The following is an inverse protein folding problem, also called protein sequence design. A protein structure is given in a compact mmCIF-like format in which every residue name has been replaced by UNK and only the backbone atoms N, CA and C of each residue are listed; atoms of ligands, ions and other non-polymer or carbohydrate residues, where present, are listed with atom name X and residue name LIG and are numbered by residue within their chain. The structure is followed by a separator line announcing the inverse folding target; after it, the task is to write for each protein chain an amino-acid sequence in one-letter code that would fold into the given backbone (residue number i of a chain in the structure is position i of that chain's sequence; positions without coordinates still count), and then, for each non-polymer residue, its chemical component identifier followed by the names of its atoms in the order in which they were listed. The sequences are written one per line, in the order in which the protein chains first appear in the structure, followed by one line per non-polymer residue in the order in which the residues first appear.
data_IF_017665320695
#
_entry.id   IF_017665320695
#
_cell.length_a   1.000
_cell.length_b   1.000
_cell.length_c   1.000
_cell.angle_alpha   90.00
_cell.angle_beta   90.00
_cell.angle_gamma   90.00
#
_symmetry.space_group_name_H-M   'P 1'
#
loop_
_entity.id
_entity.type
_entity.pdbx_description
1 polymer ?
2 non-polymer ?
3 water ?
#
# COMPACT_ATOMS: atom_id res chain seq x y z
N UNK A 1 5.26 -31.69 -21.15
CA UNK A 1 4.53 -30.84 -20.20
C UNK A 1 5.28 -29.52 -19.98
N UNK A 2 5.07 -28.88 -18.84
CA UNK A 2 5.76 -27.62 -18.58
C UNK A 2 7.10 -27.91 -17.90
N UNK A 3 8.17 -27.26 -18.36
CA UNK A 3 9.49 -27.48 -17.78
C UNK A 3 10.04 -26.22 -17.13
N UNK A 4 10.25 -26.27 -15.83
CA UNK A 4 10.76 -25.16 -15.05
C UNK A 4 12.04 -24.58 -15.58
N UNK A 5 12.97 -25.43 -16.01
CA UNK A 5 14.25 -24.94 -16.54
C UNK A 5 14.03 -24.07 -17.77
N UNK A 6 13.23 -24.57 -18.71
CA UNK A 6 12.98 -23.74 -19.90
C UNK A 6 12.25 -22.45 -19.48
N UNK A 7 11.36 -22.58 -18.50
CA UNK A 7 10.61 -21.43 -18.02
C UNK A 7 11.49 -20.37 -17.40
N UNK A 8 12.53 -20.79 -16.69
CA UNK A 8 13.42 -19.82 -16.07
C UNK A 8 14.10 -18.97 -17.14
N UNK A 9 14.39 -19.63 -18.26
CA UNK A 9 15.03 -18.94 -19.37
C UNK A 9 14.03 -18.02 -20.08
N UNK A 10 12.79 -18.45 -20.25
CA UNK A 10 11.75 -17.67 -20.92
C UNK A 10 11.24 -16.52 -20.08
N UNK A 11 11.58 -16.51 -18.79
CA UNK A 11 11.14 -15.48 -17.88
C UNK A 11 11.88 -14.18 -18.04
N UNK A 12 12.94 -14.16 -18.84
CA UNK A 12 13.75 -13.00 -19.07
C UNK A 12 13.00 -11.72 -19.26
N UNK A 13 12.05 -11.66 -20.21
CA UNK A 13 11.31 -10.41 -20.43
C UNK A 13 10.58 -9.92 -19.18
N UNK A 14 10.07 -10.84 -18.36
CA UNK A 14 9.34 -10.50 -17.16
C UNK A 14 10.17 -9.84 -16.09
N UNK A 15 11.47 -10.12 -16.08
CA UNK A 15 12.37 -9.56 -15.08
C UNK A 15 12.33 -8.05 -15.02
N UNK A 16 12.07 -7.39 -16.15
CA UNK A 16 12.02 -5.94 -16.19
C UNK A 16 11.07 -5.36 -15.17
N UNK A 17 9.96 -6.04 -14.90
CA UNK A 17 9.01 -5.48 -13.95
C UNK A 17 8.67 -6.44 -12.82
N UNK A 18 9.22 -7.66 -12.82
CA UNK A 18 8.85 -8.57 -11.73
C UNK A 18 10.08 -9.29 -11.16
N UNK A 19 9.95 -9.64 -9.89
CA UNK A 19 10.87 -10.36 -9.07
C UNK A 19 10.13 -11.18 -8.02
N UNK A 20 10.80 -12.03 -7.23
CA UNK A 20 10.01 -12.79 -6.26
C UNK A 20 10.21 -12.35 -4.84
N UNK A 21 10.83 -11.19 -4.65
CA UNK A 21 11.08 -10.69 -3.31
C UNK A 21 10.49 -9.33 -3.05
N UNK A 22 10.33 -8.48 -4.06
CA UNK A 22 9.76 -7.15 -3.73
C UNK A 22 8.98 -6.59 -4.91
N UNK A 23 8.15 -5.60 -4.60
CA UNK A 23 7.34 -4.90 -5.60
C UNK A 23 8.20 -3.85 -6.31
N UNK A 24 8.01 -3.69 -7.61
CA UNK A 24 8.76 -2.70 -8.37
C UNK A 24 7.77 -2.12 -9.35
N UNK A 25 8.14 -2.06 -10.63
CA UNK A 25 7.16 -1.53 -11.61
C UNK A 25 5.90 -2.42 -11.51
N UNK A 26 6.17 -3.72 -11.39
CA UNK A 26 5.15 -4.74 -11.28
C UNK A 26 5.19 -5.38 -9.90
N UNK A 27 4.15 -6.12 -9.53
CA UNK A 27 4.13 -6.69 -8.18
C UNK A 27 5.05 -7.91 -8.07
N UNK A 28 5.33 -8.31 -6.83
CA UNK A 28 6.18 -9.51 -6.66
C UNK A 28 5.30 -10.71 -7.09
N UNK A 29 5.89 -11.72 -7.71
CA UNK A 29 5.13 -12.89 -8.16
C UNK A 29 5.24 -14.04 -7.19
N UNK A 30 5.73 -13.76 -5.99
CA UNK A 30 5.83 -14.87 -5.02
C UNK A 30 4.47 -15.43 -4.70
N UNK A 31 4.33 -16.75 -4.86
CA UNK A 31 3.08 -17.42 -4.58
C UNK A 31 1.90 -16.97 -5.41
N UNK A 32 2.16 -16.52 -6.64
CA UNK A 32 1.09 -16.05 -7.50
C UNK A 32 0.26 -17.18 -8.07
N UNK A 33 0.82 -18.38 -8.23
CA UNK A 33 0.02 -19.46 -8.79
C UNK A 33 -1.07 -19.94 -7.88
N UNK A 34 -2.32 -19.81 -8.34
CA UNK A 34 -3.45 -20.25 -7.54
C UNK A 34 -3.95 -19.15 -6.65
N UNK A 35 -3.32 -17.97 -6.73
CA UNK A 35 -3.78 -16.86 -5.87
C UNK A 35 -4.87 -16.05 -6.57
N UNK A 36 -5.58 -15.24 -5.78
CA UNK A 36 -6.63 -14.39 -6.39
C UNK A 36 -5.94 -13.19 -7.06
N UNK A 37 -6.31 -12.84 -8.29
CA UNK A 37 -5.66 -11.75 -8.98
C UNK A 37 -5.96 -10.39 -8.39
N UNK A 38 -4.93 -9.53 -8.43
CA UNK A 38 -4.95 -8.18 -7.96
C UNK A 38 -5.34 -7.94 -6.52
N UNK A 39 -5.07 -8.93 -5.66
CA UNK A 39 -5.41 -8.82 -4.25
C UNK A 39 -4.21 -8.87 -3.34
N UNK A 40 -3.10 -9.49 -3.74
CA UNK A 40 -1.97 -9.55 -2.84
C UNK A 40 -0.74 -8.73 -3.17
N UNK A 41 0.41 -9.39 -3.28
CA UNK A 41 1.64 -8.68 -3.59
C UNK A 41 1.96 -7.60 -2.57
N UNK A 42 1.86 -7.95 -1.30
CA UNK A 42 2.14 -7.00 -0.23
C UNK A 42 1.63 -5.61 -0.54
N UNK A 43 0.31 -5.47 -0.73
CA UNK A 43 -0.23 -4.16 -0.99
C UNK A 43 0.20 -3.47 -2.27
N UNK A 44 0.42 -4.22 -3.35
CA UNK A 44 0.82 -3.51 -4.60
C UNK A 44 -0.43 -2.76 -5.10
N UNK A 45 -0.26 -1.64 -5.79
CA UNK A 45 -1.38 -0.85 -6.29
C UNK A 45 -1.85 -1.36 -7.65
N UNK A 46 -2.73 -2.35 -7.65
CA UNK A 46 -3.24 -2.92 -8.90
C UNK A 46 -4.26 -2.00 -9.57
N UNK A 47 -4.42 -2.19 -10.87
CA UNK A 47 -5.40 -1.37 -11.62
C UNK A 47 -6.81 -1.78 -11.18
N UNK A 48 -7.82 -0.96 -11.45
CA UNK A 48 -9.18 -1.38 -11.03
C UNK A 48 -9.59 -2.63 -11.81
N UNK A 49 -9.15 -2.67 -13.06
CA UNK A 49 -9.48 -3.79 -13.94
C UNK A 49 -9.04 -5.11 -13.38
N UNK A 50 -7.77 -5.22 -12.98
CA UNK A 50 -7.34 -6.53 -12.45
C UNK A 50 -7.98 -6.82 -11.12
N UNK A 51 -7.98 -5.85 -10.21
CA UNK A 51 -8.58 -6.12 -8.91
C UNK A 51 -10.03 -6.51 -8.97
N UNK A 52 -10.81 -6.00 -9.92
CA UNK A 52 -12.22 -6.36 -9.99
C UNK A 52 -12.47 -7.55 -10.91
N UNK A 53 -11.42 -8.08 -11.54
CA UNK A 53 -11.55 -9.19 -12.45
C UNK A 53 -12.15 -10.43 -11.77
N UNK A 54 -11.88 -10.60 -10.49
CA UNK A 54 -12.41 -11.76 -9.78
C UNK A 54 -11.74 -13.06 -10.21
N UNK A 55 -10.65 -12.95 -10.96
CA UNK A 55 -9.95 -14.12 -11.46
C UNK A 55 -9.07 -14.79 -10.40
N UNK A 56 -8.89 -16.09 -10.62
CA UNK A 56 -8.01 -16.93 -9.80
C UNK A 56 -6.86 -17.40 -10.73
N UNK A 57 -5.62 -17.14 -10.34
CA UNK A 57 -4.51 -17.52 -11.16
C UNK A 57 -4.27 -18.99 -11.32
N UNK A 58 -5.24 -19.73 -11.86
CA UNK A 58 -5.01 -21.17 -12.05
C UNK A 58 -4.22 -21.31 -13.37
N UNK A 59 -3.87 -22.51 -13.82
CA UNK A 59 -3.11 -22.66 -15.06
C UNK A 59 -3.86 -22.13 -16.26
N UNK A 60 -5.16 -22.37 -16.31
CA UNK A 60 -6.00 -21.92 -17.41
C UNK A 60 -6.00 -20.41 -17.56
N UNK A 61 -6.26 -19.69 -16.46
CA UNK A 61 -6.26 -18.23 -16.55
C UNK A 61 -4.87 -17.69 -16.81
N UNK A 62 -3.84 -18.25 -16.18
CA UNK A 62 -2.49 -17.72 -16.44
C UNK A 62 -2.12 -17.90 -17.91
N UNK A 63 -2.58 -19.01 -18.48
CA UNK A 63 -2.26 -19.28 -19.88
C UNK A 63 -2.81 -18.15 -20.76
N UNK A 64 -4.09 -17.84 -20.55
CA UNK A 64 -4.68 -16.77 -21.37
C UNK A 64 -4.03 -15.43 -21.10
N UNK A 65 -3.82 -15.12 -19.82
CA UNK A 65 -3.19 -13.88 -19.37
C UNK A 65 -1.83 -13.65 -19.99
N UNK A 66 -0.96 -14.68 -20.01
CA UNK A 66 0.36 -14.48 -20.59
C UNK A 66 0.31 -14.40 -22.10
N UNK A 67 -0.65 -15.06 -22.76
CA UNK A 67 -0.68 -14.99 -24.23
C UNK A 67 -1.06 -13.58 -24.70
N UNK A 68 -1.91 -12.91 -23.95
CA UNK A 68 -2.35 -11.54 -24.31
C UNK A 68 -3.05 -10.92 -23.09
N UNK A 69 -2.28 -10.21 -22.27
CA UNK A 69 -2.76 -9.57 -21.06
C UNK A 69 -3.95 -8.65 -21.26
N UNK A 70 -3.89 -7.68 -22.16
CA UNK A 70 -4.98 -6.76 -22.37
C UNK A 70 -6.24 -7.39 -22.90
N UNK A 71 -6.15 -8.54 -23.59
CA UNK A 71 -7.41 -9.14 -24.07
C UNK A 71 -8.08 -9.91 -22.93
N UNK A 72 -7.26 -10.41 -22.01
CA UNK A 72 -7.79 -11.18 -20.87
C UNK A 72 -8.39 -10.22 -19.84
N UNK A 73 -7.69 -9.10 -19.66
CA UNK A 73 -8.16 -8.11 -18.69
C UNK A 73 -8.05 -6.71 -19.28
N UNK A 74 -9.04 -6.36 -20.11
CA UNK A 74 -8.97 -5.01 -20.70
C UNK A 74 -8.80 -3.96 -19.62
N UNK A 75 -7.83 -3.09 -19.83
CA UNK A 75 -7.55 -2.04 -18.88
C UNK A 75 -6.44 -2.35 -17.90
N UNK A 76 -5.80 -3.52 -17.97
CA UNK A 76 -4.71 -3.79 -17.02
C UNK A 76 -3.55 -2.84 -17.23
N UNK A 77 -2.77 -2.57 -16.19
CA UNK A 77 -1.63 -1.68 -16.41
C UNK A 77 -0.38 -2.47 -16.77
N UNK A 78 -0.54 -3.78 -16.97
CA UNK A 78 0.64 -4.56 -17.37
C UNK A 78 0.86 -4.38 -18.89
N UNK A 79 1.80 -3.52 -19.23
CA UNK A 79 2.12 -3.24 -20.63
C UNK A 79 3.12 -4.30 -21.14
N UNK A 80 2.56 -5.31 -21.79
CA UNK A 80 3.33 -6.44 -22.36
C UNK A 80 2.49 -7.10 -23.44
N UNK A 81 3.06 -7.28 -24.63
CA UNK A 81 2.39 -7.87 -25.77
C UNK A 81 1.87 -9.27 -25.56
N UNK A 82 2.51 -10.05 -24.70
CA UNK A 82 2.04 -11.41 -24.48
C UNK A 82 2.98 -12.39 -25.18
N UNK A 83 2.93 -13.64 -24.75
CA UNK A 83 3.78 -14.69 -25.36
C UNK A 83 2.89 -15.52 -26.30
N UNK A 84 3.21 -15.48 -27.59
CA UNK A 84 2.49 -16.17 -28.62
C UNK A 84 2.81 -17.64 -28.75
N UNK A 85 3.83 -18.12 -28.05
CA UNK A 85 4.20 -19.55 -28.12
C UNK A 85 3.66 -20.26 -26.87
N UNK A 86 2.60 -21.07 -27.06
CA UNK A 86 1.92 -21.78 -25.99
C UNK A 86 2.84 -22.63 -25.13
N UNK A 87 3.80 -23.29 -25.77
CA UNK A 87 4.76 -24.14 -25.04
C UNK A 87 5.58 -23.25 -24.10
N UNK A 88 5.97 -22.08 -24.62
CA UNK A 88 6.76 -21.16 -23.79
C UNK A 88 5.93 -20.71 -22.58
N UNK A 89 4.65 -20.47 -22.83
CA UNK A 89 3.77 -20.04 -21.75
C UNK A 89 3.71 -21.11 -20.66
N UNK A 90 3.58 -22.37 -21.07
CA UNK A 90 3.51 -23.49 -20.14
C UNK A 90 4.82 -23.55 -19.33
N UNK A 91 5.94 -23.37 -20.02
CA UNK A 91 7.25 -23.42 -19.36
C UNK A 91 7.33 -22.34 -18.28
N UNK A 92 6.88 -21.15 -18.65
CA UNK A 92 6.89 -20.05 -17.67
C UNK A 92 6.04 -20.41 -16.46
N UNK A 93 4.87 -21.01 -16.70
CA UNK A 93 4.02 -21.39 -15.57
C UNK A 93 4.68 -22.45 -14.71
N UNK A 94 5.41 -23.36 -15.33
CA UNK A 94 6.09 -24.40 -14.50
C UNK A 94 7.11 -23.69 -13.61
N UNK A 95 7.73 -22.66 -14.18
CA UNK A 95 8.73 -21.90 -13.43
C UNK A 95 8.12 -21.17 -12.25
N UNK A 96 6.98 -20.52 -12.48
CA UNK A 96 6.28 -19.77 -11.45
C UNK A 96 5.87 -20.65 -10.27
N UNK A 97 5.50 -21.88 -10.57
CA UNK A 97 5.10 -22.80 -9.52
C UNK A 97 6.25 -23.06 -8.55
N UNK A 98 7.48 -23.01 -9.06
CA UNK A 98 8.63 -23.25 -8.21
C UNK A 98 8.87 -22.12 -7.21
N UNK A 99 8.29 -20.96 -7.50
CA UNK A 99 8.43 -19.79 -6.64
C UNK A 99 7.30 -19.69 -5.63
N UNK B 2 26.77 15.92 11.28
CA UNK B 2 25.88 17.07 11.21
C UNK B 2 25.47 17.55 12.59
N UNK B 3 24.91 18.74 12.68
CA UNK B 3 24.50 19.28 13.99
C UNK B 3 22.99 19.24 14.13
N UNK B 4 22.48 18.31 14.95
CA UNK B 4 21.08 18.14 15.18
C UNK B 4 20.37 19.39 15.67
N UNK B 5 21.05 20.23 16.45
CA UNK B 5 20.44 21.45 16.96
C UNK B 5 20.17 22.45 15.84
N UNK B 6 21.16 22.60 14.97
CA UNK B 6 21.00 23.54 13.86
C UNK B 6 20.02 22.95 12.83
N UNK B 7 20.02 21.62 12.72
CA UNK B 7 19.14 20.94 11.79
C UNK B 7 17.69 21.22 12.13
N UNK B 8 17.39 21.35 13.43
CA UNK B 8 16.00 21.64 13.79
C UNK B 8 15.55 22.94 13.14
N UNK B 9 16.45 23.92 13.15
CA UNK B 9 16.17 25.22 12.57
C UNK B 9 16.16 25.19 11.05
N UNK B 10 17.06 24.41 10.47
CA UNK B 10 17.17 24.26 9.02
C UNK B 10 15.98 23.47 8.45
N UNK B 11 15.19 22.86 9.31
CA UNK B 11 14.02 22.06 8.91
C UNK B 11 12.80 22.96 8.70
N UNK B 12 12.94 24.25 8.98
CA UNK B 12 11.86 25.21 8.84
C UNK B 12 11.08 25.04 7.55
N UNK B 13 11.73 25.13 6.38
CA UNK B 13 10.97 24.98 5.15
C UNK B 13 10.19 23.68 5.07
N UNK B 14 10.71 22.62 5.68
CA UNK B 14 10.08 21.32 5.68
C UNK B 14 8.76 21.30 6.43
N UNK B 15 8.68 22.10 7.47
CA UNK B 15 7.55 22.22 8.35
C UNK B 15 6.25 22.53 7.64
N UNK B 16 6.36 23.24 6.52
CA UNK B 16 5.15 23.57 5.77
C UNK B 16 4.42 22.31 5.34
N UNK B 17 5.11 21.22 5.05
CA UNK B 17 4.38 20.02 4.61
C UNK B 17 4.67 18.80 5.46
N UNK B 18 5.61 18.89 6.40
CA UNK B 18 5.94 17.73 7.22
C UNK B 18 6.02 18.11 8.72
N UNK B 19 5.69 17.10 9.50
CA UNK B 19 5.69 17.04 10.93
C UNK B 19 5.96 15.61 11.40
N UNK B 20 6.13 15.36 12.69
CA UNK B 20 6.42 13.96 13.07
C UNK B 20 5.24 13.37 13.85
N UNK B 21 4.05 13.95 13.64
CA UNK B 21 2.87 13.49 14.33
C UNK B 21 1.76 13.09 13.40
N UNK B 22 1.58 13.80 12.27
CA UNK B 22 0.46 13.35 11.41
C UNK B 22 0.71 13.74 9.96
N UNK B 23 -0.08 13.12 9.07
CA UNK B 23 0.08 13.46 7.66
C UNK B 23 -0.59 14.81 7.36
N UNK B 24 -0.10 15.47 6.32
CA UNK B 24 -0.65 16.76 5.91
C UNK B 24 -0.39 16.84 4.42
N UNK B 25 0.25 17.92 3.97
CA UNK B 25 0.53 17.96 2.51
C UNK B 25 1.46 16.77 2.19
N UNK B 26 2.43 16.60 3.09
CA UNK B 26 3.42 15.54 3.00
C UNK B 26 3.21 14.55 4.12
N UNK B 27 3.84 13.36 4.03
CA UNK B 27 3.69 12.35 5.07
C UNK B 27 4.38 12.68 6.38
N UNK B 28 3.90 12.05 7.45
CA UNK B 28 4.62 12.33 8.74
C UNK B 28 6.07 11.83 8.52
N UNK B 29 7.08 12.34 9.20
CA UNK B 29 8.42 11.86 8.96
C UNK B 29 8.97 11.05 10.13
N UNK B 30 8.08 10.56 10.97
CA UNK B 30 8.48 9.77 12.13
C UNK B 30 9.15 8.46 11.68
N UNK B 31 10.36 8.21 12.17
CA UNK B 31 11.11 7.01 11.83
C UNK B 31 11.40 6.79 10.36
N UNK B 32 11.64 7.87 9.62
CA UNK B 32 11.90 7.76 8.20
C UNK B 32 13.32 7.30 7.90
N UNK B 33 14.27 7.58 8.80
CA UNK B 33 15.63 7.16 8.56
C UNK B 33 15.77 5.64 8.59
N UNK B 34 16.22 5.09 7.48
CA UNK B 34 16.42 3.69 7.28
C UNK B 34 15.16 2.97 6.82
N UNK B 35 14.08 3.71 6.63
CA UNK B 35 12.83 3.09 6.21
C UNK B 35 12.76 2.97 4.70
N UNK B 36 11.87 2.10 4.21
CA UNK B 36 11.76 2.01 2.73
C UNK B 36 10.93 3.23 2.28
N UNK B 37 11.28 3.83 1.15
CA UNK B 37 10.56 5.00 0.67
C UNK B 37 9.15 4.68 0.22
N UNK B 38 8.25 5.64 0.43
CA UNK B 38 6.87 5.51 0.06
C UNK B 38 6.10 4.31 0.56
N UNK B 39 6.25 3.93 1.83
CA UNK B 39 5.49 2.77 2.28
C UNK B 39 4.89 2.95 3.65
N UNK B 40 5.37 3.93 4.42
CA UNK B 40 4.77 4.05 5.75
C UNK B 40 3.81 5.21 5.84
N UNK B 41 3.96 5.97 6.92
CA UNK B 41 3.18 7.15 7.18
C UNK B 41 1.71 6.91 7.31
N UNK B 42 1.34 5.78 7.91
CA UNK B 42 -0.05 5.45 8.14
C UNK B 42 -0.94 5.55 6.93
N UNK B 43 -0.60 4.97 5.78
CA UNK B 43 -1.50 5.06 4.65
C UNK B 43 -1.38 6.30 3.79
N UNK B 44 -0.45 7.19 4.10
CA UNK B 44 -0.33 8.39 3.24
C UNK B 44 -0.29 7.96 1.77
N UNK B 45 -0.95 8.73 0.92
CA UNK B 45 -1.01 8.45 -0.50
C UNK B 45 0.23 8.92 -1.24
N UNK B 46 1.24 8.07 -1.26
CA UNK B 46 2.48 8.40 -1.95
C UNK B 46 2.30 8.33 -3.46
N UNK B 47 3.15 9.06 -4.17
CA UNK B 47 3.05 9.02 -5.64
C UNK B 47 3.50 7.64 -6.15
N UNK B 48 3.06 7.30 -7.35
CA UNK B 48 3.45 6.02 -7.96
C UNK B 48 4.99 5.97 -8.08
N UNK B 49 5.55 7.10 -8.49
CA UNK B 49 6.98 7.25 -8.68
C UNK B 49 7.74 6.85 -7.41
N UNK B 50 7.40 7.45 -6.27
CA UNK B 50 8.10 7.10 -5.04
C UNK B 50 7.90 5.64 -4.68
N UNK B 51 6.66 5.14 -4.76
CA UNK B 51 6.35 3.77 -4.45
C UNK B 51 7.12 2.78 -5.31
N UNK B 52 7.43 3.12 -6.55
CA UNK B 52 8.15 2.18 -7.40
C UNK B 52 9.66 2.37 -7.31
N UNK B 53 10.12 3.41 -6.64
CA UNK B 53 11.52 3.72 -6.51
C UNK B 53 12.37 2.63 -5.91
N UNK B 54 11.84 1.86 -4.99
CA UNK B 54 12.60 0.79 -4.34
C UNK B 54 13.73 1.34 -3.51
N UNK B 55 13.63 2.61 -3.12
CA UNK B 55 14.66 3.28 -2.35
C UNK B 55 14.51 3.06 -0.85
N UNK B 56 15.67 3.10 -0.19
CA UNK B 56 15.76 2.99 1.26
C UNK B 56 16.33 4.30 1.79
N UNK B 57 15.67 4.94 2.76
CA UNK B 57 16.12 6.18 3.28
C UNK B 57 17.34 6.16 4.16
N UNK B 58 18.49 5.71 3.67
CA UNK B 58 19.66 5.78 4.59
C UNK B 58 20.28 7.17 4.41
N UNK B 59 21.39 7.45 5.07
CA UNK B 59 22.04 8.73 4.98
C UNK B 59 22.41 9.14 3.58
N UNK B 60 22.99 8.24 2.81
CA UNK B 60 23.41 8.54 1.45
C UNK B 60 22.25 8.86 0.52
N UNK B 61 21.17 8.09 0.58
CA UNK B 61 20.03 8.36 -0.30
C UNK B 61 19.28 9.60 0.10
N UNK B 62 19.21 9.85 1.41
CA UNK B 62 18.52 11.04 1.91
C UNK B 62 19.22 12.31 1.47
N UNK B 63 20.55 12.26 1.40
CA UNK B 63 21.38 13.38 0.99
C UNK B 63 21.11 13.78 -0.47
N UNK B 64 20.90 12.78 -1.31
CA UNK B 64 20.63 13.09 -2.74
C UNK B 64 19.20 13.61 -2.88
N UNK B 65 18.30 13.01 -2.09
CA UNK B 65 16.89 13.38 -2.11
C UNK B 65 16.73 14.87 -1.79
N UNK B 66 17.34 15.30 -0.69
CA UNK B 66 17.26 16.69 -0.26
C UNK B 66 17.98 17.64 -1.17
N UNK B 67 18.99 17.13 -1.89
CA UNK B 67 19.74 18.00 -2.80
C UNK B 67 18.86 18.40 -3.99
N UNK B 68 18.12 17.41 -4.49
CA UNK B 68 17.23 17.64 -5.64
C UNK B 68 16.26 16.48 -5.80
N UNK B 69 15.13 16.58 -5.08
CA UNK B 69 14.09 15.57 -5.09
C UNK B 69 13.68 15.13 -6.49
N UNK B 70 13.37 16.04 -7.39
CA UNK B 70 12.94 15.74 -8.74
C UNK B 70 13.95 14.94 -9.53
N UNK B 71 15.24 15.22 -9.33
CA UNK B 71 16.28 14.49 -10.05
C UNK B 71 16.36 13.06 -9.52
N UNK B 72 16.28 12.91 -8.20
CA UNK B 72 16.33 11.64 -7.50
C UNK B 72 15.16 10.75 -7.87
N UNK B 73 13.96 11.31 -7.83
CA UNK B 73 12.78 10.54 -8.16
C UNK B 73 11.87 11.32 -9.11
N UNK B 74 12.08 11.13 -10.43
CA UNK B 74 11.23 11.86 -11.40
C UNK B 74 9.76 11.50 -11.20
N UNK B 75 8.90 12.51 -11.09
CA UNK B 75 7.49 12.20 -10.90
C UNK B 75 7.06 12.30 -9.45
N UNK B 76 8.00 12.58 -8.55
CA UNK B 76 7.57 12.67 -7.15
C UNK B 76 6.66 13.88 -6.97
N UNK B 77 5.77 13.83 -5.98
CA UNK B 77 4.90 15.00 -5.79
C UNK B 77 5.50 15.94 -4.75
N UNK B 78 6.74 15.66 -4.32
CA UNK B 78 7.29 16.60 -3.32
C UNK B 78 7.89 17.79 -4.08
N UNK B 79 7.21 18.92 -3.98
CA UNK B 79 7.64 20.15 -4.64
C UNK B 79 8.60 20.93 -3.75
N UNK B 80 9.87 20.79 -4.06
CA UNK B 80 10.90 21.49 -3.25
C UNK B 80 12.18 21.58 -4.09
N UNK B 81 12.65 22.80 -4.33
CA UNK B 81 13.84 23.02 -5.13
C UNK B 81 15.03 22.19 -4.72
N UNK B 82 15.17 21.93 -3.41
CA UNK B 82 16.31 21.13 -2.99
C UNK B 82 17.30 22.02 -2.27
N UNK B 83 18.13 21.43 -1.41
CA UNK B 83 19.12 22.20 -0.65
C UNK B 83 20.51 22.02 -1.23
N UNK B 84 21.10 23.10 -1.70
CA UNK B 84 22.39 23.10 -2.31
C UNK B 84 23.56 23.09 -1.36
N UNK B 85 23.37 23.39 -0.07
CA UNK B 85 24.50 23.41 0.86
C UNK B 85 24.60 22.10 1.64
N UNK B 86 25.58 21.27 1.24
CA UNK B 86 25.78 19.97 1.89
C UNK B 86 25.82 20.04 3.40
N UNK B 87 26.34 21.12 3.97
CA UNK B 87 26.38 21.20 5.43
C UNK B 87 24.98 21.29 6.02
N UNK B 88 24.13 22.09 5.38
CA UNK B 88 22.76 22.20 5.92
C UNK B 88 22.05 20.86 5.76
N UNK B 89 22.33 20.19 4.64
CA UNK B 89 21.67 18.88 4.44
C UNK B 89 22.11 17.92 5.55
N UNK B 90 23.37 18.00 5.94
CA UNK B 90 23.86 17.10 6.99
C UNK B 90 23.16 17.42 8.32
N UNK B 91 22.98 18.70 8.63
CA UNK B 91 22.32 19.05 9.89
C UNK B 91 20.87 18.56 9.90
N UNK B 92 20.19 18.71 8.76
CA UNK B 92 18.79 18.26 8.72
C UNK B 92 18.71 16.74 8.92
N UNK B 93 19.66 16.02 8.33
CA UNK B 93 19.60 14.55 8.52
C UNK B 93 19.93 14.22 9.97
N UNK B 94 20.87 14.95 10.55
CA UNK B 94 21.22 14.71 11.96
C UNK B 94 19.98 14.86 12.83
N UNK B 95 19.19 15.88 12.47
CA UNK B 95 17.95 16.16 13.18
C UNK B 95 16.90 15.09 12.94
N UNK B 96 16.76 14.62 11.70
CA UNK B 96 15.77 13.58 11.41
C UNK B 96 16.11 12.31 12.22
N UNK B 97 17.40 12.07 12.40
CA UNK B 97 17.87 10.90 13.15
C UNK B 97 17.38 10.94 14.59
N UNK B 98 17.19 12.14 15.15
CA UNK B 98 16.71 12.24 16.52
C UNK B 98 15.22 11.94 16.61
N UNK B 99 14.56 11.82 15.45
CA UNK B 99 13.14 11.51 15.43
C UNK B 99 12.91 10.11 14.85
N UNK C 2 -23.29 8.96 0.98
CA UNK C 2 -21.89 8.79 0.62
C UNK C 2 -21.65 8.13 -0.72
N UNK C 3 -20.45 8.34 -1.25
CA UNK C 3 -20.02 7.81 -2.52
C UNK C 3 -19.16 6.56 -2.37
N UNK C 4 -19.76 5.40 -2.63
CA UNK C 4 -19.06 4.14 -2.51
C UNK C 4 -17.84 4.03 -3.39
N UNK C 5 -17.84 4.67 -4.56
CA UNK C 5 -16.64 4.58 -5.41
C UNK C 5 -15.48 5.32 -4.79
N UNK C 6 -15.78 6.50 -4.24
CA UNK C 6 -14.71 7.28 -3.60
C UNK C 6 -14.30 6.60 -2.29
N UNK C 7 -15.26 5.90 -1.69
CA UNK C 7 -14.99 5.21 -0.44
C UNK C 7 -14.01 4.07 -0.64
N UNK C 8 -14.18 3.33 -1.74
CA UNK C 8 -13.27 2.23 -2.02
C UNK C 8 -11.84 2.74 -2.13
N UNK C 9 -11.67 3.95 -2.67
CA UNK C 9 -10.34 4.51 -2.82
C UNK C 9 -9.81 5.01 -1.47
N UNK C 10 -10.70 5.57 -0.64
CA UNK C 10 -10.31 6.08 0.66
C UNK C 10 -10.03 4.97 1.66
N UNK C 11 -10.45 3.75 1.36
CA UNK C 11 -10.27 2.58 2.22
C UNK C 11 -8.84 2.06 2.10
N UNK C 12 -8.08 2.61 1.17
CA UNK C 12 -6.70 2.20 0.94
C UNK C 12 -5.92 1.97 2.21
N UNK C 13 -5.80 2.99 3.07
CA UNK C 13 -5.07 2.90 4.32
C UNK C 13 -5.55 1.79 5.24
N UNK C 14 -6.82 1.44 5.15
CA UNK C 14 -7.46 0.41 5.95
C UNK C 14 -6.99 -0.99 5.58
N UNK C 15 -6.61 -1.20 4.34
CA UNK C 15 -6.17 -2.46 3.80
C UNK C 15 -4.98 -3.06 4.51
N UNK C 16 -4.21 -2.24 5.20
CA UNK C 16 -3.03 -2.79 5.89
C UNK C 16 -3.41 -3.74 7.00
N UNK C 17 -4.59 -3.55 7.58
CA UNK C 17 -5.05 -4.40 8.67
C UNK C 17 -6.41 -5.04 8.42
N UNK C 18 -7.11 -4.63 7.36
CA UNK C 18 -8.42 -5.22 7.12
C UNK C 18 -8.59 -5.59 5.64
N UNK C 19 -9.43 -6.57 5.46
CA UNK C 19 -9.89 -7.17 4.25
C UNK C 19 -11.28 -7.75 4.42
N UNK C 20 -11.89 -8.33 3.39
CA UNK C 20 -13.25 -8.85 3.62
C UNK C 20 -13.29 -10.35 3.54
N UNK C 21 -12.12 -10.99 3.52
CA UNK C 21 -12.04 -12.44 3.39
C UNK C 21 -11.51 -13.12 4.64
N UNK C 22 -10.46 -12.56 5.25
CA UNK C 22 -9.95 -13.24 6.44
C UNK C 22 -9.37 -12.28 7.46
N UNK C 23 -9.12 -12.83 8.64
CA UNK C 23 -8.57 -12.06 9.75
C UNK C 23 -7.07 -11.88 9.62
N UNK C 24 -6.58 -10.71 10.00
CA UNK C 24 -5.15 -10.46 9.92
C UNK C 24 -4.79 -9.60 11.12
N UNK C 25 -4.09 -8.49 10.88
CA UNK C 25 -3.77 -7.63 12.06
C UNK C 25 -5.12 -7.20 12.67
N UNK C 26 -6.06 -6.94 11.75
CA UNK C 26 -7.39 -6.54 12.17
C UNK C 26 -8.38 -7.58 11.70
N UNK C 27 -9.62 -7.47 12.18
CA UNK C 27 -10.65 -8.43 11.79
C UNK C 27 -11.18 -8.19 10.39
N UNK C 28 -11.75 -9.25 9.82
CA UNK C 28 -12.32 -9.07 8.45
C UNK C 28 -13.52 -8.10 8.65
N UNK C 29 -13.81 -7.26 7.66
CA UNK C 29 -14.91 -6.32 7.82
C UNK C 29 -16.15 -6.76 7.08
N UNK C 30 -16.16 -7.99 6.56
CA UNK C 30 -17.36 -8.42 5.83
C UNK C 30 -18.61 -8.29 6.70
N UNK C 31 -19.62 -7.64 6.14
CA UNK C 31 -20.87 -7.45 6.85
C UNK C 31 -20.77 -6.73 8.18
N UNK C 32 -19.86 -5.78 8.29
CA UNK C 32 -19.69 -5.06 9.54
C UNK C 32 -20.78 -4.04 9.79
N UNK C 33 -21.36 -3.47 8.73
CA UNK C 33 -22.42 -2.48 8.93
C UNK C 33 -23.67 -3.12 9.52
N UNK C 34 -24.06 -2.68 10.71
CA UNK C 34 -25.22 -3.22 11.39
C UNK C 34 -24.86 -4.35 12.34
N UNK C 35 -23.58 -4.74 12.36
CA UNK C 35 -23.16 -5.83 13.23
C UNK C 35 -22.84 -5.36 14.63
N UNK C 36 -22.85 -6.31 15.57
CA UNK C 36 -22.52 -5.94 16.97
C UNK C 36 -20.99 -5.82 17.06
N UNK C 37 -20.49 -4.75 17.65
CA UNK C 37 -19.07 -4.50 17.77
C UNK C 37 -18.33 -5.53 18.60
N UNK C 38 -17.16 -5.94 18.11
CA UNK C 38 -16.33 -6.91 18.80
C UNK C 38 -16.92 -8.24 19.20
N UNK C 39 -17.90 -8.73 18.46
CA UNK C 39 -18.54 -9.99 18.75
C UNK C 39 -18.35 -11.03 17.67
N UNK C 40 -18.22 -10.66 16.40
CA UNK C 40 -18.06 -11.69 15.39
C UNK C 40 -16.71 -11.81 14.71
N UNK C 41 -16.68 -11.48 13.42
CA UNK C 41 -15.47 -11.52 12.64
C UNK C 41 -14.76 -12.87 12.75
N UNK C 42 -15.54 -13.94 12.60
CA UNK C 42 -15.10 -15.30 12.62
C UNK C 42 -14.12 -15.64 13.72
N UNK C 43 -14.32 -15.15 14.93
CA UNK C 43 -13.41 -15.50 16.01
C UNK C 43 -12.21 -14.61 16.21
N UNK C 44 -12.20 -13.43 15.57
CA UNK C 44 -11.04 -12.54 15.75
C UNK C 44 -10.89 -12.22 17.24
N UNK C 45 -9.66 -12.09 17.71
CA UNK C 45 -9.39 -11.79 19.10
C UNK C 45 -9.50 -10.28 19.36
N UNK C 46 -10.72 -9.84 19.64
CA UNK C 46 -10.95 -8.43 19.90
C UNK C 46 -10.46 -8.03 21.30
N UNK C 47 -10.16 -6.75 21.41
CA UNK C 47 -9.70 -6.19 22.69
C UNK C 47 -10.84 -6.36 23.71
N UNK C 48 -10.51 -6.27 24.99
CA UNK C 48 -11.56 -6.38 26.03
C UNK C 48 -12.49 -5.17 25.92
N UNK C 49 -11.89 -4.02 25.65
CA UNK C 49 -12.64 -2.78 25.51
C UNK C 49 -13.72 -2.90 24.43
N UNK C 50 -13.33 -3.31 23.23
CA UNK C 50 -14.30 -3.45 22.16
C UNK C 50 -15.36 -4.50 22.46
N UNK C 51 -14.99 -5.64 23.02
CA UNK C 51 -15.94 -6.69 23.33
C UNK C 51 -17.05 -6.22 24.26
N UNK C 52 -16.70 -5.39 25.24
CA UNK C 52 -17.63 -4.88 26.22
C UNK C 52 -18.26 -3.56 25.88
N UNK C 53 -17.95 -2.94 24.73
CA UNK C 53 -18.53 -1.65 24.38
C UNK C 53 -20.04 -1.73 24.27
N UNK C 54 -20.57 -2.86 23.83
CA UNK C 54 -22.01 -3.02 23.67
C UNK C 54 -22.53 -2.22 22.50
N UNK C 55 -21.63 -1.75 21.64
CA UNK C 55 -21.98 -0.97 20.48
C UNK C 55 -22.44 -1.80 19.29
N UNK C 56 -23.31 -1.17 18.51
CA UNK C 56 -23.82 -1.75 17.26
C UNK C 56 -23.26 -0.88 16.12
N UNK C 57 -22.64 -1.48 15.11
CA UNK C 57 -22.08 -0.69 14.05
C UNK C 57 -23.07 -0.09 13.08
N UNK C 58 -23.94 0.83 13.51
CA UNK C 58 -24.86 1.41 12.49
C UNK C 58 -24.12 2.59 11.86
N UNK C 59 -24.68 3.36 10.95
CA UNK C 59 -23.98 4.47 10.35
C UNK C 59 -23.50 5.53 11.30
N UNK C 60 -24.34 5.94 12.25
CA UNK C 60 -23.95 6.97 13.20
C UNK C 60 -22.78 6.53 14.07
N UNK C 61 -22.84 5.31 14.58
CA UNK C 61 -21.72 4.87 15.44
C UNK C 61 -20.47 4.63 14.65
N UNK C 62 -20.59 4.11 13.43
CA UNK C 62 -19.36 3.89 12.65
C UNK C 62 -18.69 5.23 12.34
N UNK C 63 -19.50 6.27 12.15
CA UNK C 63 -18.92 7.56 11.84
C UNK C 63 -18.04 8.09 12.98
N UNK C 64 -18.51 7.93 14.21
CA UNK C 64 -17.75 8.40 15.37
C UNK C 64 -16.46 7.61 15.55
N UNK C 65 -16.58 6.30 15.34
CA UNK C 65 -15.46 5.37 15.43
C UNK C 65 -14.35 5.77 14.47
N UNK C 66 -14.69 5.91 13.18
CA UNK C 66 -13.69 6.28 12.22
C UNK C 66 -13.11 7.66 12.42
N UNK C 67 -13.85 8.55 13.06
CA UNK C 67 -13.36 9.91 13.28
C UNK C 67 -12.31 9.95 14.40
N UNK C 68 -12.46 9.09 15.40
CA UNK C 68 -11.52 9.03 16.53
C UNK C 68 -11.77 7.73 17.31
N UNK C 69 -11.14 6.65 16.84
CA UNK C 69 -11.32 5.37 17.48
C UNK C 69 -11.09 5.35 18.97
N UNK C 70 -9.97 5.92 19.42
CA UNK C 70 -9.65 5.93 20.85
C UNK C 70 -10.67 6.70 21.65
N UNK C 71 -11.21 7.77 21.06
CA UNK C 71 -12.22 8.52 21.82
C UNK C 71 -13.51 7.70 21.91
N UNK C 72 -13.88 7.05 20.80
CA UNK C 72 -15.10 6.25 20.78
C UNK C 72 -15.03 5.06 21.69
N UNK C 73 -13.91 4.33 21.66
CA UNK C 73 -13.80 3.15 22.54
C UNK C 73 -12.42 3.19 23.21
N UNK C 74 -12.36 3.86 24.36
CA UNK C 74 -11.06 3.94 25.07
C UNK C 74 -10.50 2.55 25.33
N UNK C 75 -9.26 2.30 24.98
CA UNK C 75 -8.74 0.95 25.23
C UNK C 75 -8.73 0.05 24.01
N UNK C 76 -9.29 0.50 22.89
CA UNK C 76 -9.28 -0.37 21.72
C UNK C 76 -7.85 -0.60 21.21
N UNK C 77 -7.65 -1.72 20.54
CA UNK C 77 -6.34 -2.01 20.00
C UNK C 77 -6.20 -1.58 18.57
N UNK C 78 -7.20 -0.87 18.03
CA UNK C 78 -6.99 -0.44 16.62
C UNK C 78 -6.14 0.85 16.71
N UNK C 79 -4.88 0.73 16.36
CA UNK C 79 -3.92 1.82 16.39
C UNK C 79 -3.86 2.48 15.01
N UNK C 80 -4.73 3.48 14.86
CA UNK C 80 -4.83 4.23 13.60
C UNK C 80 -5.44 5.60 13.89
N UNK C 81 -4.86 6.63 13.28
CA UNK C 81 -5.40 7.97 13.54
C UNK C 81 -6.82 8.11 12.99
N UNK C 82 -7.64 8.93 13.64
CA UNK C 82 -8.98 9.05 13.11
C UNK C 82 -9.00 9.87 11.83
N UNK C 83 -10.10 9.75 11.09
CA UNK C 83 -10.22 10.52 9.84
C UNK C 83 -11.08 11.76 10.15
N UNK C 84 -10.47 12.93 10.03
CA UNK C 84 -11.07 14.21 10.29
C UNK C 84 -11.94 14.73 9.17
N UNK C 85 -11.94 14.07 8.02
CA UNK C 85 -12.78 14.53 6.91
C UNK C 85 -14.11 13.79 6.88
N UNK C 86 -15.18 14.47 7.33
CA UNK C 86 -16.51 13.89 7.39
C UNK C 86 -16.97 13.32 6.06
N UNK C 87 -16.59 13.93 4.95
CA UNK C 87 -17.01 13.40 3.65
C UNK C 87 -16.34 12.04 3.39
N UNK C 88 -15.04 11.98 3.64
CA UNK C 88 -14.31 10.71 3.44
C UNK C 88 -14.95 9.62 4.30
N UNK C 89 -15.31 9.98 5.53
CA UNK C 89 -15.91 9.01 6.44
C UNK C 89 -17.20 8.45 5.87
N UNK C 90 -18.03 9.34 5.31
CA UNK C 90 -19.30 8.90 4.73
C UNK C 90 -19.05 8.01 3.51
N UNK C 91 -18.05 8.40 2.71
CA UNK C 91 -17.74 7.60 1.51
C UNK C 91 -17.26 6.21 1.95
N UNK C 92 -16.36 6.16 2.94
CA UNK C 92 -15.89 4.82 3.35
C UNK C 92 -17.06 3.97 3.83
N UNK C 93 -17.96 4.60 4.59
CA UNK C 93 -19.12 3.88 5.09
C UNK C 93 -20.00 3.40 3.96
N UNK C 94 -20.10 4.18 2.88
CA UNK C 94 -20.92 3.76 1.74
C UNK C 94 -20.24 2.54 1.09
N UNK C 95 -18.92 2.58 1.05
CA UNK C 95 -18.15 1.46 0.49
C UNK C 95 -18.36 0.21 1.35
N UNK C 96 -18.32 0.40 2.67
CA UNK C 96 -18.50 -0.71 3.58
C UNK C 96 -19.85 -1.38 3.40
N UNK C 97 -20.87 -0.57 3.13
CA UNK C 97 -22.22 -1.05 2.94
C UNK C 97 -22.30 -2.00 1.74
N UNK C 98 -21.47 -1.76 0.74
CA UNK C 98 -21.49 -2.64 -0.44
C UNK C 98 -20.86 -3.99 -0.12
N UNK C 99 -20.37 -4.15 1.11
CA UNK C 99 -19.75 -5.42 1.47
C UNK C 99 -20.49 -6.10 2.61
X LIG D 1 3.43 -8.70 -15.29
X LIG D 1 0.76 -8.19 -13.20
X LIG D 1 3.15 -12.10 -14.82
X LIG D 1 5.63 -9.24 -17.90
X LIG D 1 4.09 -5.39 -15.36
X LIG D 1 2.19 -9.93 -14.18
X LIG D 1 1.13 -9.51 -13.40
X LIG D 1 0.53 -10.64 -12.91
X LIG D 1 1.20 -11.74 -13.36
X LIG D 1 2.23 -11.30 -14.16
X LIG D 1 0.75 -13.13 -12.96
X LIG D 1 -0.68 -10.69 -12.00
X LIG D 1 -0.20 -10.72 -10.55
X LIG D 1 -1.29 -10.56 -9.51
X LIG D 1 -2.51 -10.76 -9.79
X LIG D 1 -0.95 -10.63 -8.30
X LIG D 1 4.29 -10.37 -16.18
X LIG D 1 4.05 -11.65 -15.77
X LIG D 1 4.96 -12.45 -16.43
X LIG D 1 5.61 -11.68 -17.37
X LIG D 1 5.23 -10.36 -17.16
X LIG D 1 5.18 -13.95 -16.37
X LIG D 1 6.45 -12.19 -18.36
X LIG D 1 5.97 -12.99 -19.40
X LIG D 1 4.63 -7.50 -16.47
X LIG D 1 5.51 -7.93 -17.43
X LIG D 1 6.23 -6.83 -17.81
X LIG D 1 5.83 -5.74 -17.09
X LIG D 1 4.81 -6.16 -16.26
X LIG D 1 7.37 -6.61 -18.80
X LIG D 1 6.35 -4.44 -17.18
X LIG D 1 6.47 -3.75 -18.39
X LIG D 1 2.57 -7.05 -14.40
X LIG D 1 2.99 -5.78 -14.63
X LIG D 1 2.11 -4.95 -13.98
X LIG D 1 1.19 -5.74 -13.35
X LIG D 1 1.44 -7.06 -13.62
X LIG D 1 2.04 -3.44 -13.85
X LIG D 1 -0.01 -5.24 -12.56
X LIG D 1 -1.12 -5.28 -13.63
X LIG D 1 -2.38 -4.54 -13.19
X LIG D 1 -3.29 -4.41 -14.07
X LIG D 1 -2.57 -4.14 -12.02
X LIG E 1 9.02 16.30 1.76
X LIG E 1 8.17 13.08 0.78
X LIG E 1 11.61 15.06 3.57
X LIG E 1 10.24 19.47 2.09
X LIG E 1 6.11 17.50 0.52
X LIG E 1 9.77 14.37 2.11
X LIG E 1 9.28 13.18 1.61
X LIG E 1 10.09 12.19 2.13
X LIG E 1 11.06 12.75 2.90
X LIG E 1 10.87 14.12 2.90
X LIG E 1 12.10 11.83 3.57
X LIG E 1 9.93 10.72 1.86
X LIG E 1 8.90 10.11 2.81
X LIG E 1 8.84 8.59 2.72
X LIG E 1 9.20 7.97 1.68
X LIG E 1 8.23 7.96 3.62
X LIG E 1 10.74 17.12 2.58
X LIG E 1 11.48 16.45 3.53
X LIG E 1 12.52 17.33 3.83
X LIG E 1 12.03 18.61 3.60
X LIG E 1 10.91 18.47 2.79
X LIG E 1 13.41 17.20 5.08
X LIG E 1 12.74 19.77 3.89
X LIG E 1 14.07 19.95 3.51
X LIG E 1 8.30 18.21 1.32
X LIG E 1 8.93 19.38 1.62
X LIG E 1 8.04 20.40 1.36
X LIG E 1 6.86 19.85 0.90
X LIG E 1 7.02 18.46 0.91
X LIG E 1 8.15 21.91 1.47
X LIG E 1 5.69 20.51 0.55
X LIG E 1 5.60 21.60 -0.33
X LIG E 1 7.40 15.42 0.81
X LIG E 1 6.34 16.15 0.37
X LIG E 1 5.54 15.25 -0.32
X LIG E 1 6.11 14.02 -0.24
X LIG E 1 7.28 14.10 0.46
X LIG E 1 4.23 15.49 -1.05
X LIG E 1 5.58 12.74 -0.86
X LIG E 1 6.38 12.56 -2.14
X LIG E 1 5.77 11.59 -3.14
X LIG E 1 6.33 11.48 -4.27
X LIG E 1 4.86 10.81 -2.78
X LIG F 1 -9.72 -1.10 11.97
X LIG F 1 -11.38 -2.90 14.44
X LIG F 1 -12.68 -0.26 10.54
X LIG F 1 -8.04 1.00 9.79
X LIG F 1 -6.77 -2.33 13.08
X LIG F 1 -11.71 -1.50 12.43
X LIG F 1 -12.16 -2.26 13.48
X LIG F 1 -13.52 -2.27 13.35
X LIG F 1 -13.90 -1.54 12.27
X LIG F 1 -12.75 -1.05 11.68
X LIG F 1 -15.38 -1.42 11.93
X LIG F 1 -14.48 -2.99 14.27
X LIG F 1 -14.78 -4.38 13.72
X LIG F 1 -15.87 -5.09 14.54
X LIG F 1 -16.25 -4.63 15.63
X LIG F 1 -16.22 -6.23 14.18
X LIG F 1 -10.28 0.25 10.49
X LIG F 1 -11.53 0.23 9.93
X LIG F 1 -11.53 1.29 9.03
X LIG F 1 -10.22 1.54 8.71
X LIG F 1 -9.43 0.97 9.71
X LIG F 1 -12.56 1.35 7.88
X LIG F 1 -9.81 2.48 7.75
X LIG F 1 -10.20 3.81 7.84
X LIG F 1 -7.74 -0.70 11.53
X LIG F 1 -7.26 0.16 10.56
X LIG F 1 -5.89 -0.03 10.50
X LIG F 1 -5.53 -0.98 11.43
X LIG F 1 -6.69 -1.39 12.07
X LIG F 1 -4.77 0.55 9.63
X LIG F 1 -4.26 -1.51 11.69
X LIG F 1 -3.11 -0.74 11.93
X LIG F 1 -9.18 -2.41 13.51
X LIG F 1 -7.88 -2.76 13.76
X LIG F 1 -7.90 -3.59 14.87
X LIG F 1 -9.20 -3.77 15.24
X LIG F 1 -10.00 -3.03 14.41
X LIG F 1 -6.77 -4.30 15.60
X LIG F 1 -9.74 -4.56 16.40
X LIG F 1 -10.03 -3.53 17.50
X LIG F 1 -10.03 -4.10 18.91
X LIG F 1 -10.19 -3.26 19.86
X LIG F 1 -10.28 -5.30 19.15
#
# INVERSE_FOLDING_TARGET
EGDAAAGEKAFAPCKACHNFEKNGVGPTLKGVVGAKAGEGADGYAFSDALKKSGLTWDQADLKQWLADPKKKVPGTKMVFPGISDPKKVDDIIAYLKTKS
EGDAAAGEKAFAPCKACHNFEKNGVGPTLKGVVGAKAGEGADGYAFSDALKKSGLTWDQADLKQWLADPKKKVPGTKMVFPGISDPKKVDDIIAYLKTKS
EGDAAAGEKAFAPCKACHNFEKNGVGPTLKGVVGAKAGEGADGYAFSDALKKSGLTWDQADLKQWLADPKKKVPGTKMVFPGISDPKKVDDIIAYLKTKS
HEC FE CHA CHB CHC CHD NA C1A C2A C3A C4A CMA CAA CBA CGA O1A O2A NB C1B C2B C3B C4B CMB CAB CBB NC C1C C2C C3C C4C CMC CAC CBC ND C1D C2D C3D C4D CMD CAD CBD CGD O1D O2D
HEC FE CHA CHB CHC CHD NA C1A C2A C3A C4A CMA CAA CBA CGA O1A O2A NB C1B C2B C3B C4B CMB CAB CBB NC C1C C2C C3C C4C CMC CAC CBC ND C1D C2D C3D C4D CMD CAD CBD CGD O1D O2D
HEC FE CHA CHB CHC CHD NA C1A C2A C3A C4A CMA CAA CBA CGA O1A O2A NB C1B C2B C3B C4B CMB CAB CBB NC C1C C2C C3C C4C CMC CAC CBC ND C1D C2D C3D C4D CMD CAD CBD CGD O1D O2D
#
